data_IF_614698419285
#
_entry.id   IF_614698419285
#
_cell.length_a   1.000
_cell.length_b   1.000
_cell.length_c   1.000
_cell.angle_alpha   90.00
_cell.angle_beta   90.00
_cell.angle_gamma   90.00
#
_symmetry.space_group_name_H-M   'P 1'
#
loop_
_entity.id
_entity.type
_entity.pdbx_description
1 polymer ?
#
# COMPACT_ATOMS: atom_id res chain seq x y z
N UNK A 1 -9.56 -3.36 -16.79
CA UNK A 1 -8.08 -2.93 -17.03
C UNK A 1 -7.30 -3.66 -15.89
N UNK A 2 -6.56 -4.43 -16.28
CA UNK A 2 -5.56 -4.94 -15.03
C UNK A 2 -4.03 -4.90 -15.40
N UNK A 3 -3.36 -4.17 -14.28
CA UNK A 3 -2.10 -3.87 -14.18
C UNK A 3 -0.97 -4.63 -13.43
N UNK A 4 0.37 -4.97 -13.67
CA UNK A 4 0.39 -5.79 -12.88
C UNK A 4 2.22 -5.13 -12.95
N UNK A 5 2.99 -5.19 -11.91
CA UNK A 5 3.60 -4.47 -11.71
C UNK A 5 4.68 -5.78 -10.28
N UNK A 6 5.98 -5.53 -10.84
CA UNK A 6 7.40 -6.05 -9.67
C UNK A 6 8.00 -5.22 -9.59
N UNK A 7 9.29 -5.55 -8.42
CA UNK A 7 10.61 -4.78 -8.30
C UNK A 7 11.03 -5.16 -6.72
N UNK A 8 11.92 -4.66 -7.25
CA UNK A 8 13.09 -4.72 -5.61
C UNK A 8 13.55 -3.51 -5.22
N UNK A 9 13.49 -2.90 -3.74
CA UNK A 9 13.91 -2.13 -3.27
C UNK A 9 14.74 -2.56 -1.66
N UNK A 10 15.20 -1.29 -1.29
CA UNK A 10 16.83 -1.71 -0.73
C UNK A 10 16.44 -0.79 0.67
N UNK A 11 16.04 -0.67 1.31
CA UNK A 11 15.96 -0.22 2.77
C UNK A 11 17.03 -0.24 3.65
N UNK A 12 17.13 1.17 3.90
CA UNK A 12 18.89 1.00 5.13
C UNK A 12 17.90 1.02 6.31
N UNK A 13 17.24 0.08 6.92
CA UNK A 13 16.56 -0.15 8.25
C UNK A 13 16.66 -2.08 8.09
N UNK A 14 16.77 -2.73 9.33
CA UNK A 14 16.67 -3.76 9.27
C UNK A 14 15.32 -4.17 9.56
N UNK A 15 15.45 -5.53 9.39
CA UNK A 15 13.38 -6.24 9.20
C UNK A 15 12.83 -5.85 10.42
N UNK A 16 13.13 -5.86 11.67
CA UNK A 16 12.45 -5.23 12.57
C UNK A 16 12.04 -4.03 12.79
N UNK A 17 12.85 -3.17 12.09
CA UNK A 17 12.22 -1.56 11.64
C UNK A 17 11.21 -1.42 10.71
N UNK A 18 11.54 -1.98 9.75
CA UNK A 18 10.52 -2.04 8.58
C UNK A 18 9.16 -2.98 9.00
N UNK A 19 9.15 -3.96 10.05
CA UNK A 19 7.99 -4.54 10.34
C UNK A 19 7.13 -3.31 11.01
N UNK A 20 7.79 -2.67 12.00
CA UNK A 20 7.29 -1.42 12.99
C UNK A 20 6.66 -1.05 12.24
N UNK A 21 7.17 -0.37 11.32
CA UNK A 21 6.41 0.39 10.04
C UNK A 21 5.41 -0.23 9.34
N UNK A 22 5.67 -1.22 8.90
CA UNK A 22 4.43 -2.05 8.02
C UNK A 22 3.24 -2.43 8.66
N UNK A 23 3.60 -2.66 9.92
CA UNK A 23 2.30 -2.86 11.21
C UNK A 23 1.87 -1.96 11.63
N UNK A 24 1.91 -0.79 11.49
CA UNK A 24 1.48 0.92 12.13
C UNK A 24 0.47 1.14 11.09
N UNK A 25 -0.96 1.64 10.83
CA UNK A 25 -1.52 1.79 9.63
C UNK A 25 -1.37 3.30 9.89
N UNK A 26 -1.28 4.04 10.98
CA UNK A 26 -1.08 5.30 11.10
C UNK A 26 0.72 5.37 9.73
N UNK A 27 1.46 4.93 10.19
CA UNK A 27 2.50 5.15 9.23
C UNK A 27 2.55 4.27 8.22
N UNK A 28 1.76 3.34 7.57
CA UNK A 28 1.21 3.42 6.22
C UNK A 28 0.22 4.62 5.58
N UNK A 29 -0.48 5.40 6.20
CA UNK A 29 -1.07 5.59 5.71
C UNK A 29 -0.40 7.21 5.85
N UNK A 30 0.98 7.62 6.11
CA UNK A 30 1.58 8.52 6.12
C UNK A 30 2.55 8.63 4.32
N UNK A 31 1.86 7.76 3.99
CA UNK A 31 3.45 7.03 2.85
C UNK A 31 2.19 7.64 1.54
N UNK A 32 0.97 7.45 1.55
CA UNK A 32 0.01 7.78 0.31
C UNK A 32 0.17 9.16 0.10
N UNK A 33 0.38 9.68 -1.24
CA UNK A 33 0.73 10.76 -1.74
C UNK A 33 -1.04 11.47 -1.60
N UNK A 34 -0.83 12.97 -1.50
CA UNK A 34 -2.39 13.74 -1.30
C UNK A 34 -3.48 13.25 -0.60
N UNK A 35 -2.81 12.81 0.48
CA UNK A 35 -3.96 12.69 1.43
C UNK A 35 -4.43 13.85 1.80
N UNK A 36 -6.10 13.61 2.06
CA UNK A 36 -6.67 14.70 2.25
C UNK A 36 -7.19 14.16 3.94
N UNK A 37 -7.84 12.99 4.68
CA UNK A 37 -8.32 12.08 4.70
C UNK A 37 -7.55 11.00 5.57
N UNK A 38 -7.83 10.98 6.63
CA UNK A 38 -7.57 9.01 7.32
C UNK A 38 -8.15 8.95 8.45
N UNK A 39 -8.90 7.94 8.04
CA UNK A 39 -9.42 7.43 9.02
C UNK A 39 -8.97 5.76 9.72
N UNK A 40 -8.37 5.65 10.90
CA UNK A 40 -7.84 4.28 11.54
C UNK A 40 -9.26 3.68 11.98
N UNK A 41 -9.42 2.52 11.35
CA UNK A 41 -10.26 1.69 11.73
C UNK A 41 -10.68 1.20 13.06
N UNK A 42 -9.01 0.39 13.08
CA UNK A 42 -8.24 -0.96 13.95
C UNK A 42 -7.01 -1.48 13.41
N UNK A 43 -6.18 -2.19 13.54
CA UNK A 43 -4.49 -2.31 13.84
C UNK A 43 -4.63 -3.18 12.27
N UNK A 44 -5.38 -3.13 11.45
CA UNK A 44 -5.44 -3.20 9.91
C UNK A 44 -5.64 -2.79 9.36
N UNK A 45 -6.85 -1.97 9.45
CA UNK A 45 -7.60 -1.21 8.43
C UNK A 45 -7.46 -0.34 9.03
N UNK A 46 -7.49 0.99 7.51
CA UNK A 46 -8.49 2.07 7.45
C UNK A 46 -8.54 2.62 6.23
N UNK A 47 -9.19 3.80 6.53
CA UNK A 47 -9.94 4.26 5.08
C UNK A 47 -8.96 5.84 5.23
N UNK A 48 -9.12 6.05 3.18
CA UNK A 48 -7.78 7.44 3.18
C UNK A 48 -8.72 7.93 1.74
N UNK A 49 -8.62 9.16 2.46
CA UNK A 49 -9.39 10.48 0.51
C UNK A 49 -8.10 10.73 0.66
N UNK A 50 -8.22 10.44 -0.86
CA UNK A 50 -6.75 11.12 -1.66
C UNK A 50 -7.33 11.90 -2.84
N UNK A 51 -6.77 12.95 -3.12
CA UNK A 51 -6.70 13.95 -4.06
C UNK A 51 -6.06 13.41 -5.59
N UNK A 52 -7.05 13.45 -6.33
CA UNK A 52 -6.19 12.41 -7.91
C UNK A 52 -6.34 13.80 -8.96
N UNK A 53 -5.31 14.38 -9.55
CA UNK A 53 -5.17 15.67 -10.67
C UNK A 53 -4.36 14.77 -11.78
N UNK A 54 -5.01 14.38 -12.57
CA UNK A 54 -3.98 13.54 -13.72
C UNK A 54 -4.61 14.07 -14.87
N UNK A 55 -4.16 15.32 -15.85
CA UNK A 55 -4.48 15.48 -16.72
C UNK A 55 -5.94 16.44 -16.78
N UNK A 56 -6.83 16.09 -17.50
CA UNK A 56 -8.28 16.65 -16.89
C UNK A 56 -8.60 16.08 -15.75
N UNK A 57 -8.17 14.89 -15.42
CA UNK A 57 -9.35 13.77 -14.10
C UNK A 57 -9.22 15.04 -13.10
N UNK A 58 -9.89 15.14 -12.63
CA UNK A 58 -9.64 16.16 -11.08
C UNK A 58 -10.88 15.62 -10.17
N UNK A 59 -10.02 15.46 -8.80
CA UNK A 59 -11.71 14.66 -7.87
C UNK A 59 -10.70 14.18 -6.66
N UNK A 60 -11.65 13.44 -5.57
CA UNK A 60 -11.21 12.85 -4.88
C UNK A 60 -11.83 11.81 -4.58
N UNK A 61 -10.69 10.22 -4.44
CA UNK A 61 -11.09 9.04 -4.64
C UNK A 61 -11.31 8.65 -2.79
N UNK A 62 -12.22 7.82 -2.47
CA UNK A 62 -12.03 6.96 -1.55
C UNK A 62 -11.57 5.71 -1.41
N UNK A 63 -10.48 5.25 -0.34
CA UNK A 63 -9.99 4.14 -0.43
C UNK A 63 -10.52 3.45 1.00
N UNK A 64 -10.43 1.92 1.21
CA UNK A 64 -10.26 0.94 1.93
C UNK A 64 -9.15 0.05 2.10
N UNK A 65 -8.01 0.32 3.26
CA UNK A 65 -6.98 0.07 2.71
C UNK A 65 -6.83 -1.30 4.13
N UNK A 66 -6.55 -2.58 3.72
CA UNK A 66 -6.23 -3.55 4.46
C UNK A 66 -5.28 -4.11 4.74
N UNK A 67 -4.31 -3.96 5.77
CA UNK A 67 -2.68 -4.94 6.14
C UNK A 67 -2.89 -5.94 6.36
N UNK A 68 -2.45 -6.70 5.73
CA UNK A 68 -2.23 -8.32 5.82
C UNK A 68 -1.02 -9.25 6.24
N UNK A 69 -0.49 -8.74 7.32
CA UNK A 69 0.90 -9.07 7.27
C UNK A 69 0.79 -10.75 7.70
N UNK A 70 1.93 -11.30 7.31
CA UNK A 70 2.40 -12.95 7.76
C UNK A 70 3.98 -13.19 7.94
N UNK A 71 4.28 -12.75 9.09
CA UNK A 71 5.43 -12.45 9.38
C UNK A 71 6.15 -13.59 10.04
N UNK A 72 5.26 -14.78 9.63
CA UNK A 72 6.03 -16.54 9.58
C UNK A 72 6.73 -16.83 8.25
N UNK A 73 6.36 -15.93 7.28
CA UNK A 73 6.88 -16.10 5.95
C UNK A 73 7.36 -14.84 5.22
N UNK A 74 7.73 -14.09 6.13
CA UNK A 74 8.38 -12.94 6.05
C UNK A 74 7.95 -11.76 5.00
N UNK A 75 6.69 -12.07 4.73
CA UNK A 75 5.60 -11.60 4.04
C UNK A 75 4.60 -10.30 4.11
N UNK A 76 4.54 -9.74 3.46
CA UNK A 76 3.59 -8.22 4.17
C UNK A 76 2.43 -8.01 2.74
N UNK A 77 1.16 -7.79 2.93
CA UNK A 77 -0.03 -8.22 1.74
C UNK A 77 -0.77 -6.78 2.09
N UNK A 78 -1.16 -5.97 1.36
CA UNK A 78 -1.55 -4.85 1.41
C UNK A 78 -2.95 -4.72 0.32
N UNK A 79 -4.01 -4.34 0.86
CA UNK A 79 -5.40 -4.80 -0.40
C UNK A 79 -5.74 -3.47 -0.09
N UNK A 80 -6.71 -2.47 -1.07
CA UNK A 80 -6.77 -1.16 -1.34
C UNK A 80 -7.50 -1.39 -2.36
N UNK A 81 -9.10 -1.23 -2.28
CA UNK A 81 -10.31 -1.13 -2.67
C UNK A 81 -10.57 0.57 -2.38
N UNK A 82 -11.63 0.88 -3.56
CA UNK A 82 -12.55 1.94 -3.66
C UNK A 82 -12.49 2.76 -5.00
N UNK A 83 -12.74 3.91 -5.39
CA UNK A 83 -12.94 4.76 -6.13
C UNK A 83 -13.08 6.18 -6.16
N UNK A 84 -13.70 6.48 -7.42
CA UNK A 84 -14.49 7.77 -7.48
C UNK A 84 -14.16 7.86 -8.90
N UNK A 85 -15.36 9.17 -9.64
CA UNK A 85 -15.20 9.52 -10.78
C UNK A 85 -15.94 8.31 -11.46
N UNK A 86 -16.48 7.58 -11.27
CA UNK A 86 -17.05 6.22 -11.46
C UNK A 86 -15.81 5.34 -12.07
N UNK A 87 -15.15 5.59 -11.60
CA UNK A 87 -14.03 4.29 -11.87
C UNK A 87 -14.26 3.42 -10.49
N UNK A 88 -13.72 2.39 -10.46
CA UNK A 88 -13.70 1.58 -8.93
C UNK A 88 -12.22 0.71 -9.39
N UNK A 89 -11.26 0.44 -8.00
CA UNK A 89 -10.03 0.03 -8.25
C UNK A 89 -10.22 -0.70 -7.14
N UNK A 90 -9.35 -1.61 -7.66
CA UNK A 90 -9.21 -3.16 -6.67
C UNK A 90 -7.73 -3.36 -6.73
N UNK A 91 -6.50 -2.56 -6.06
CA UNK A 91 -5.01 -3.15 -5.69
C UNK A 91 -5.09 -3.94 -4.66
N UNK A 92 -3.95 -5.00 -5.30
CA UNK A 92 -3.04 -5.61 -4.15
C UNK A 92 -1.74 -5.92 -4.12
N UNK A 93 -1.32 -5.58 -3.22
CA UNK A 93 0.42 -5.77 -3.23
C UNK A 93 0.54 -6.34 -2.12
N UNK A 94 2.19 -7.02 -2.55
CA UNK A 94 2.68 -8.12 -1.44
C UNK A 94 4.32 -7.63 -1.69
N UNK A 95 4.97 -7.57 0.00
CA UNK A 95 6.63 -7.41 -0.83
C UNK A 95 7.27 -8.55 0.53
N UNK A 96 8.10 -9.29 0.15
CA UNK A 96 8.71 -10.61 0.91
C UNK A 96 9.77 -9.30 1.13
N UNK A 97 9.94 -9.49 2.77
CA UNK A 97 11.14 -8.17 3.83
C UNK A 97 12.03 -9.50 4.12
N UNK A 98 13.13 -9.14 3.60
CA UNK A 98 14.29 -9.85 3.57
C UNK A 98 15.37 -9.13 3.94
N UNK A 99 15.74 -9.47 5.29
CA UNK A 99 17.29 -9.17 6.03
C UNK A 99 18.62 -9.19 5.55
N UNK A 100 19.22 -8.46 4.95
CA UNK A 100 20.64 -8.90 4.63
C UNK A 100 21.87 -8.72 5.59
N UNK A 101 22.72 -9.11 5.49
CA UNK A 101 24.19 -8.85 6.12
C UNK A 101 24.79 -7.76 6.55
N UNK A 102 24.34 -6.65 6.00
CA UNK A 102 24.50 -5.48 6.47
C UNK A 102 23.75 -5.26 6.75
N UNK A 103 22.77 -5.91 7.58
CA UNK A 103 21.49 -4.70 8.35
C UNK A 103 20.71 -4.11 7.97
N UNK A 104 20.66 -4.08 6.68
CA UNK A 104 19.61 -3.89 5.49
C UNK A 104 18.60 -4.80 5.10
N UNK A 105 17.38 -4.32 4.38
CA UNK A 105 16.55 -5.13 4.33
C UNK A 105 15.84 -4.97 2.80
N UNK A 106 15.90 -5.93 2.12
CA UNK A 106 15.58 -6.07 0.51
C UNK A 106 14.28 -6.55 0.53
N UNK A 107 13.75 -5.32 -0.05
CA UNK A 107 11.83 -5.98 -0.61
C UNK A 107 11.95 -6.26 -2.06
N UNK A 108 11.41 -7.49 -1.81
CA UNK A 108 10.71 -8.01 -3.17
C UNK A 108 9.47 -7.98 -3.31
N UNK A 109 8.80 -7.17 -4.25
CA UNK A 109 7.62 -6.42 -3.77
C UNK A 109 6.70 -6.53 -5.42
N UNK A 110 5.55 -7.04 -5.73
CA UNK A 110 4.53 -7.33 -6.76
C UNK A 110 3.50 -6.57 -6.71
N UNK A 111 2.70 -5.73 -7.54
CA UNK A 111 1.18 -5.32 -7.07
C UNK A 111 0.31 -6.04 -8.55
N UNK A 112 -0.56 -6.08 -7.93
CA UNK A 112 -1.74 -5.87 -9.15
C UNK A 112 -3.18 -5.25 -8.54
N UNK A 113 -3.28 -4.20 -9.92
CA UNK A 113 -4.74 -3.68 -9.68
C UNK A 113 -5.86 -4.15 -11.48
N UNK A 114 -7.14 -3.77 -10.41
CA UNK A 114 -8.01 -3.92 -11.69
C UNK A 114 -8.41 -2.34 -11.51
N UNK A 115 -8.92 -2.33 -12.59
CA UNK A 115 -9.09 -0.61 -12.75
C UNK A 115 -10.37 -0.97 -13.70
N UNK A 116 -11.28 -0.69 -13.41
CA UNK A 116 -13.14 -1.17 -14.31
C UNK A 116 -14.02 0.62 -13.92
N UNK A 117 -14.30 0.98 -15.20
CA UNK A 117 -15.43 2.00 -14.99
C UNK A 117 -15.29 3.14 -16.18
N UNK A 118 -16.12 4.05 -16.04
CA UNK A 118 -16.08 4.76 -17.69
C UNK A 118 -14.21 5.05 -17.99
#
# INVERSE_FOLDING_TARGET
MKLNYTGQEKVSADPQKVWDFVLDPNKVASCLPDTQEIVVKDDRNFDAVVGVAVGPVRGKFKFNIELVPDQANNKMAVKLRGGGLGTAIDLTASANINGQPDQTTLLDWQGEANVSGP
#
